data_IF_262898236255
#
_entry.id   IF_262898236255
#
_cell.length_a   1.000
_cell.length_b   1.000
_cell.length_c   1.000
_cell.angle_alpha   90.00
_cell.angle_beta   90.00
_cell.angle_gamma   90.00
#
_symmetry.space_group_name_H-M   'P 1'
#
loop_
_entity.id
_entity.type
_entity.pdbx_description
1 polymer ?
#
# COMPACT_ATOMS: atom_id res chain seq x y z
N UNK A 1 4.92 16.33 10.39
CA UNK A 1 4.35 15.91 9.30
C UNK A 1 4.56 14.91 8.75
N UNK A 2 5.71 14.63 8.72
CA UNK A 2 5.61 12.95 8.14
C UNK A 2 5.30 12.21 8.34
N UNK A 3 5.05 12.01 9.59
CA UNK A 3 4.34 10.72 10.36
C UNK A 3 2.89 10.64 10.05
N UNK A 4 2.22 11.93 9.99
CA UNK A 4 0.96 11.88 10.08
C UNK A 4 0.34 11.67 8.31
N UNK A 5 1.51 12.21 7.26
CA UNK A 5 1.03 11.86 6.39
C UNK A 5 0.91 9.91 5.69
N UNK A 6 2.95 9.76 6.10
CA UNK A 6 2.70 7.85 5.82
C UNK A 6 1.60 7.46 6.69
N UNK A 7 1.06 7.87 8.06
CA UNK A 7 0.20 6.70 8.64
C UNK A 7 -1.45 6.77 7.50
N UNK A 8 -1.57 7.68 7.41
CA UNK A 8 -2.62 8.44 6.18
C UNK A 8 -2.50 7.48 4.67
N UNK A 9 -1.72 7.42 4.10
CA UNK A 9 -0.73 6.92 2.89
C UNK A 9 -1.19 5.28 3.51
N UNK A 10 -0.55 4.68 4.14
CA UNK A 10 -1.28 3.32 4.37
C UNK A 10 -2.49 2.85 5.03
N UNK A 11 -2.69 4.13 5.26
CA UNK A 11 -4.15 3.81 6.09
C UNK A 11 -5.27 3.23 4.69
N UNK A 12 -5.00 4.73 3.97
CA UNK A 12 -5.59 4.58 2.38
C UNK A 12 -5.16 3.11 1.21
N UNK A 13 -4.01 3.27 1.56
CA UNK A 13 -3.17 1.73 1.08
C UNK A 13 -4.09 0.57 1.74
N UNK A 14 -4.91 0.21 2.90
CA UNK A 14 -5.32 -0.91 3.77
C UNK A 14 -6.93 -0.93 2.82
N UNK A 15 -7.72 0.46 3.08
CA UNK A 15 -8.99 0.17 2.29
C UNK A 15 -9.08 -0.06 0.41
N UNK A 16 -8.13 0.31 -0.22
CA UNK A 16 -7.88 0.03 -1.31
C UNK A 16 -7.72 -1.68 -1.52
N UNK A 17 -6.82 -2.06 -0.72
CA UNK A 17 -6.37 -3.79 -0.25
C UNK A 17 -7.18 -4.59 0.03
N UNK A 18 -8.25 -4.04 0.87
CA UNK A 18 -9.31 -4.96 1.01
C UNK A 18 -10.74 -4.59 -0.33
N UNK A 19 -10.74 -3.40 -0.62
CA UNK A 19 -11.22 -3.45 -1.93
C UNK A 19 -10.95 -4.24 -3.25
N UNK A 20 -9.96 -4.90 -3.26
CA UNK A 20 -9.52 -5.83 -4.07
C UNK A 20 -9.42 -6.94 -3.63
N UNK A 21 -9.45 -6.86 -1.99
CA UNK A 21 -9.51 -8.67 -1.48
C UNK A 21 -10.92 -8.91 -1.54
N UNK A 22 -11.91 -8.43 -1.32
CA UNK A 22 -13.25 -8.55 -1.30
C UNK A 22 -13.44 -9.69 0.14
N UNK A 23 -14.37 -10.61 0.24
CA UNK A 23 -14.50 -11.46 1.16
C UNK A 23 -13.04 -12.19 1.30
N UNK A 24 -12.33 -12.34 0.95
CA UNK A 24 -11.25 -12.78 0.94
C UNK A 24 -9.98 -11.99 2.01
N UNK A 25 -10.48 -10.74 2.26
CA UNK A 25 -9.93 -9.94 2.78
C UNK A 25 -9.11 -10.82 4.52
N UNK A 26 -7.41 -10.60 4.17
CA UNK A 26 -7.24 -10.91 6.06
C UNK A 26 -6.09 -9.52 5.86
N UNK A 27 -6.80 -8.78 7.14
CA UNK A 27 -5.68 -7.76 7.90
C UNK A 27 -4.06 -8.76 7.88
N UNK A 28 -3.81 -9.45 8.96
CA UNK A 28 -2.39 -9.98 9.05
C UNK A 28 -1.79 -10.30 7.82
N UNK A 29 -2.48 -10.88 6.37
CA UNK A 29 -2.13 -10.86 5.20
C UNK A 29 -1.72 -9.65 4.95
N UNK A 30 -2.03 -8.70 4.92
CA UNK A 30 -2.12 -7.09 4.13
C UNK A 30 -0.82 -6.86 5.25
N UNK A 31 -0.46 -6.66 6.75
CA UNK A 31 0.65 -6.33 7.32
C UNK A 31 1.97 -7.02 7.02
N UNK A 32 1.65 -8.80 6.48
CA UNK A 32 2.72 -9.25 6.72
C UNK A 32 3.50 -9.06 4.36
N UNK A 33 2.37 -8.78 4.08
CA UNK A 33 2.57 -8.55 2.31
C UNK A 33 3.43 -6.74 2.30
N UNK A 34 3.06 -6.22 3.36
CA UNK A 34 3.48 -4.74 3.96
C UNK A 34 4.79 -4.39 4.00
N UNK A 35 5.08 -5.43 5.19
CA UNK A 35 6.70 -5.47 5.28
C UNK A 35 7.55 -6.59 4.85
N UNK A 36 7.38 -7.45 4.03
CA UNK A 36 7.57 -8.30 3.32
C UNK A 36 9.13 -8.04 2.54
N UNK A 37 9.12 -6.66 1.90
CA UNK A 37 9.96 -5.88 1.11
C UNK A 37 10.90 -5.28 1.62
N UNK A 38 10.80 -4.81 3.39
CA UNK A 38 11.22 -4.20 4.05
C UNK A 38 10.72 -2.65 3.95
N UNK A 39 11.53 -1.64 4.04
CA UNK A 39 10.90 -0.14 3.97
C UNK A 39 11.31 0.22 2.75
N UNK A 40 10.19 -0.03 2.17
CA UNK A 40 10.04 0.56 0.67
C UNK A 40 9.12 2.00 0.40
N UNK A 41 9.37 2.58 -0.77
CA UNK A 41 8.15 4.01 -0.44
C UNK A 41 7.34 3.36 -0.99
N UNK A 42 5.72 3.99 -0.51
CA UNK A 42 4.36 3.30 -0.29
C UNK A 42 3.96 3.57 -2.10
N UNK A 43 4.75 4.62 -2.69
CA UNK A 43 4.20 3.80 -4.23
C UNK A 43 4.93 2.83 -4.66
N UNK A 44 5.28 2.60 -4.33
CA UNK A 44 6.28 1.13 -4.70
C UNK A 44 5.34 -0.59 -3.75
N UNK A 45 5.20 -0.26 -2.94
CA UNK A 45 4.86 -1.35 -2.38
C UNK A 45 3.19 -1.04 -2.74
N UNK A 46 2.38 0.11 -3.12
CA UNK A 46 1.32 0.49 -3.67
C UNK A 46 1.12 -0.95 -5.54
N UNK A 47 2.36 -0.25 -5.64
CA UNK A 47 2.18 -0.63 -7.39
C UNK A 47 2.05 -2.57 -7.71
N UNK A 48 3.10 -3.19 -6.25
CA UNK A 48 3.36 -4.45 -5.76
C UNK A 48 2.32 -5.09 -5.50
N UNK A 49 1.74 -4.71 -4.26
CA UNK A 49 -0.05 -5.35 -3.75
C UNK A 49 -1.36 -4.92 -4.85
N UNK A 50 -1.29 -3.95 -5.25
CA UNK A 50 -2.70 -3.75 -6.13
C UNK A 50 -2.43 -3.50 -7.70
N UNK A 51 -1.29 -3.99 -8.29
CA UNK A 51 -0.78 -3.96 -10.15
C UNK A 51 -1.13 -2.65 -10.38
N UNK A 52 -0.80 -1.37 -9.74
CA UNK A 52 -1.03 -0.09 -9.96
C UNK A 52 -0.41 0.86 -10.08
N UNK A 53 0.54 1.11 -11.19
CA UNK A 53 1.25 2.00 -11.27
C UNK A 53 1.30 3.66 -10.99
N UNK A 54 -0.22 3.70 -10.77
CA UNK A 54 -0.27 5.33 -10.89
C UNK A 54 0.31 6.21 -9.88
N UNK A 55 0.39 5.50 -8.62
CA UNK A 55 1.06 6.05 -7.46
C UNK A 55 2.76 6.26 -7.76
N UNK A 56 3.45 5.30 -8.99
CA UNK A 56 4.85 5.12 -9.18
C UNK A 56 4.98 6.51 -10.09
N UNK A 57 3.94 6.48 -11.11
CA UNK A 57 4.63 7.54 -11.99
C UNK A 57 4.18 8.93 -11.58
N UNK A 58 3.59 9.05 -10.52
CA UNK A 58 3.42 10.63 -9.94
C UNK A 58 4.45 10.77 -9.20
N UNK A 59 5.41 10.02 -8.64
CA UNK A 59 6.59 10.27 -7.52
C UNK A 59 7.94 10.65 -8.49
N UNK A 60 7.63 9.58 -10.13
CA UNK A 60 8.65 9.90 -10.77
C UNK A 60 8.79 11.15 -11.94
N UNK A 61 7.73 11.79 -11.56
CA UNK A 61 7.29 12.89 -12.49
C UNK A 61 7.73 13.66 -11.40
#
# INVERSE_FOLDING_TARGET
MSYITGKWQIMNLLGRYKDRQGGNFRLGQFHDDLIKNGSLPISVVEWILLDDPSSLQKAVK
#
